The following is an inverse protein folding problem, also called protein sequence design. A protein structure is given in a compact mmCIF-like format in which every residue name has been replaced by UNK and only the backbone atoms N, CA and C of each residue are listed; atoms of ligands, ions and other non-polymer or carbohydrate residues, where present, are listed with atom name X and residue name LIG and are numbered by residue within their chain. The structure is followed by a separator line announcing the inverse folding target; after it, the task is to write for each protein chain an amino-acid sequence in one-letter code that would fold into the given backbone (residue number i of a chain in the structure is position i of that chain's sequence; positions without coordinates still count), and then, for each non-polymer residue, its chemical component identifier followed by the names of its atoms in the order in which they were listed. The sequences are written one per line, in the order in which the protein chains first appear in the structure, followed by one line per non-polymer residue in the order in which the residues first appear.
data_IF_551071029624
#
_entry.id   IF_551071029624
#
_cell.length_a   1.000
_cell.length_b   1.000
_cell.length_c   1.000
_cell.angle_alpha   90.00
_cell.angle_beta   90.00
_cell.angle_gamma   90.00
#
_symmetry.space_group_name_H-M   'P 1'
#
loop_
_entity.id
_entity.type
_entity.pdbx_description
1 polymer ?
#
# COMPACT_ATOMS: atom_id res chain seq x y z
N UNK A 1 -3.67 12.55 3.13
CA UNK A 1 -4.72 11.18 3.48
C UNK A 1 -3.76 11.39 4.81
N UNK A 2 -4.59 11.39 5.89
CA UNK A 2 -4.05 11.02 7.24
C UNK A 2 -3.76 9.29 7.46
N UNK A 3 -2.41 8.47 7.01
CA UNK A 3 -2.45 7.35 7.39
C UNK A 3 -3.20 6.59 8.81
N UNK A 4 -2.03 7.49 9.67
CA UNK A 4 -3.02 6.73 11.43
C UNK A 4 -4.41 7.44 11.34
N UNK A 5 -5.89 6.40 11.80
CA UNK A 5 -7.36 7.57 11.48
C UNK A 5 -7.12 7.77 13.21
N UNK A 6 -6.90 7.06 14.25
CA UNK A 6 -6.61 7.38 15.66
C UNK A 6 -6.37 8.78 15.97
N UNK A 7 -7.68 9.77 16.61
CA UNK A 7 -6.90 11.19 17.28
C UNK A 7 -6.22 10.98 18.61
N UNK A 8 -5.94 11.70 19.30
CA UNK A 8 -5.77 11.71 20.77
C UNK A 8 -6.92 11.59 21.28
N UNK A 9 -8.18 11.42 20.91
CA UNK A 9 -9.05 10.87 22.10
C UNK A 9 -9.43 9.70 22.17
N UNK A 10 -9.53 9.26 21.10
CA UNK A 10 -9.52 7.96 20.50
C UNK A 10 -8.35 7.05 21.11
N UNK A 11 -7.38 7.44 21.37
CA UNK A 11 -6.19 6.73 22.21
C UNK A 11 -5.98 6.89 23.32
N UNK A 12 -6.34 8.29 24.30
CA UNK A 12 -7.29 8.47 25.54
C UNK A 12 -7.89 6.77 25.54
N UNK A 13 -9.29 6.80 25.04
CA UNK A 13 -10.30 6.27 25.36
C UNK A 13 -9.62 4.71 25.33
N UNK A 14 -8.69 4.39 24.19
CA UNK A 14 -8.61 2.95 24.38
C UNK A 14 -7.43 2.49 25.25
N UNK A 15 -6.53 3.57 25.43
CA UNK A 15 -5.95 3.35 26.85
C UNK A 15 -6.71 3.18 28.33
N UNK A 16 -7.61 3.65 28.48
CA UNK A 16 -8.23 3.84 29.39
C UNK A 16 -9.09 2.36 29.83
N UNK A 17 -9.55 1.83 28.74
CA UNK A 17 -10.46 0.55 28.51
C UNK A 17 -9.60 -0.19 28.75
N UNK A 18 -8.29 -0.62 28.11
CA UNK A 18 -7.02 -1.28 29.05
C UNK A 18 -6.23 -0.96 29.93
N UNK A 19 -6.76 -0.32 30.30
CA UNK A 19 -5.73 0.09 31.78
C UNK A 19 -4.25 0.37 31.86
N UNK A 20 -4.04 0.81 30.92
CA UNK A 20 -2.49 1.45 30.42
C UNK A 20 -2.79 2.93 30.27
N UNK A 21 -1.41 3.14 30.66
CA UNK A 21 -1.24 4.86 31.26
C UNK A 21 -0.85 5.60 29.45
N UNK A 22 -0.01 4.96 28.38
CA UNK A 22 0.72 5.39 27.78
C UNK A 22 0.77 3.99 26.51
N UNK A 23 1.28 4.66 25.06
CA UNK A 23 1.02 3.70 24.23
C UNK A 23 2.64 2.82 24.45
N UNK A 24 4.09 3.37 24.84
CA UNK A 24 4.94 2.58 25.11
C UNK A 24 4.62 1.43 25.96
N UNK A 25 4.00 1.37 27.04
CA UNK A 25 3.61 0.40 27.48
C UNK A 25 2.53 -1.27 27.10
N UNK A 26 2.50 -1.03 26.02
CA UNK A 26 1.73 -1.98 24.83
C UNK A 26 3.03 -2.89 24.50
N UNK A 27 4.37 -2.12 24.24
CA UNK A 27 5.09 -2.81 24.38
C UNK A 27 5.92 -3.63 25.11
N UNK A 28 5.81 -3.45 26.13
CA UNK A 28 6.61 -4.40 27.42
C UNK A 28 6.43 -5.65 27.40
N UNK A 29 5.84 -6.34 26.76
CA UNK A 29 6.62 -7.55 25.94
C UNK A 29 7.56 -8.07 25.19
N UNK A 30 8.29 -6.77 24.25
CA UNK A 30 9.82 -6.63 23.40
C UNK A 30 10.71 -6.89 24.97
N UNK A 31 11.28 -7.54 24.40
CA UNK A 31 12.46 -7.09 25.47
C UNK A 31 13.53 -6.15 25.59
N UNK A 32 13.83 -5.45 26.22
CA UNK A 32 14.78 -4.21 26.05
C UNK A 32 16.10 -3.87 25.67
N UNK A 33 16.32 -5.35 25.18
CA UNK A 33 17.69 -5.83 24.63
C UNK A 33 17.90 -5.91 22.53
N UNK A 34 16.26 -6.15 22.78
CA UNK A 34 16.12 -5.79 21.10
C UNK A 34 15.08 -4.52 20.82
N UNK A 35 14.87 -3.92 21.68
CA UNK A 35 14.56 -2.51 21.49
C UNK A 35 15.73 -1.43 20.70
N UNK A 36 15.00 -0.39 19.92
CA UNK A 36 16.42 0.98 19.33
C UNK A 36 16.35 1.80 20.99
N UNK A 37 15.79 1.63 21.97
CA UNK A 37 15.59 2.80 22.55
C UNK A 37 15.42 4.13 22.40
N UNK A 38 16.18 4.81 23.01
CA UNK A 38 16.07 6.57 22.34
C UNK A 38 16.64 6.61 20.53
N UNK A 39 17.50 5.26 20.16
CA UNK A 39 17.72 5.55 18.75
C UNK A 39 16.75 5.63 17.85
N UNK A 40 16.86 6.52 17.07
CA UNK A 40 15.69 6.84 15.90
C UNK A 40 16.05 5.89 14.62
N UNK A 41 15.13 5.53 13.70
CA UNK A 41 15.97 5.09 13.01
C UNK A 41 16.48 5.70 11.37
N UNK A 42 17.50 5.82 11.25
CA UNK A 42 18.19 6.71 10.52
C UNK A 42 17.59 6.82 8.76
N UNK A 43 16.55 6.87 8.79
CA UNK A 43 15.81 7.70 7.92
C UNK A 43 15.96 9.26 7.12
N UNK A 44 15.52 9.73 6.06
CA UNK A 44 15.29 10.87 5.76
C UNK A 44 14.15 11.61 6.14
N UNK A 45 14.44 12.83 6.42
CA UNK A 45 13.27 13.67 6.80
C UNK A 45 12.00 13.14 5.80
N UNK A 46 10.96 13.44 6.73
CA UNK A 46 9.34 13.11 6.00
C UNK A 46 9.00 14.30 5.52
N UNK A 47 8.57 13.74 3.83
CA UNK A 47 7.59 14.51 3.20
C UNK A 47 6.65 14.54 3.07
N UNK A 48 5.66 15.46 3.06
CA UNK A 48 4.48 15.92 2.30
C UNK A 48 4.30 15.05 1.08
N UNK A 49 3.17 14.71 1.47
CA UNK A 49 1.88 14.16 0.17
C UNK A 49 2.86 14.67 -1.59
N UNK A 50 2.75 15.85 -1.39
CA UNK A 50 3.11 16.68 -2.91
C UNK A 50 4.60 16.72 -3.19
N UNK A 51 5.21 16.96 -1.89
CA UNK A 51 6.93 16.44 -2.06
C UNK A 51 6.67 15.36 -2.36
N UNK A 52 6.75 14.31 -1.88
CA UNK A 52 6.52 12.69 -2.35
C UNK A 52 6.16 12.50 -3.68
N UNK A 53 5.05 13.00 -4.53
CA UNK A 53 4.71 13.01 -5.79
C UNK A 53 5.87 13.63 -6.78
N UNK A 54 5.88 14.56 -6.11
CA UNK A 54 7.09 15.55 -7.31
C UNK A 54 8.83 14.83 -7.47
N UNK A 55 9.41 13.86 -6.22
CA UNK A 55 10.35 13.44 -6.15
C UNK A 55 10.51 12.11 -6.73
N UNK A 56 8.94 11.63 -6.79
CA UNK A 56 8.99 9.93 -7.50
C UNK A 56 8.56 10.54 -8.86
N UNK A 57 8.20 11.61 -9.70
CA UNK A 57 8.07 12.14 -11.20
C UNK A 57 9.31 12.78 -11.34
N UNK A 58 10.15 13.52 -10.34
CA UNK A 58 11.34 13.36 -10.51
C UNK A 58 12.39 12.51 -11.13
N UNK A 59 12.23 11.39 -10.69
CA UNK A 59 12.87 9.52 -10.50
C UNK A 59 12.58 9.26 -11.89
N UNK A 60 11.02 9.59 -11.97
CA UNK A 60 10.54 8.73 -13.51
C UNK A 60 11.19 9.15 -14.64
N UNK A 61 11.42 10.40 -14.55
CA UNK A 61 12.03 11.68 -15.40
C UNK A 61 13.43 10.97 -16.34
N UNK A 62 14.14 10.07 -15.23
CA UNK A 62 15.63 9.51 -16.35
C UNK A 62 15.29 8.30 -16.25
N UNK A 63 14.28 7.60 -16.33
CA UNK A 63 13.76 6.11 -17.39
C UNK A 63 13.26 7.06 -18.87
N UNK A 64 13.78 6.52 -19.59
CA UNK A 64 12.92 6.75 -21.17
C UNK A 64 11.47 6.40 -21.19
N UNK A 65 10.37 6.98 -21.45
CA UNK A 65 9.10 7.05 -21.59
C UNK A 65 9.26 5.65 -22.77
N UNK A 66 7.89 4.38 -21.90
CA UNK A 66 7.35 3.45 -23.05
C UNK A 66 6.81 3.79 -23.91
N UNK A 67 5.96 5.37 -24.24
CA UNK A 67 5.45 5.52 -25.44
C UNK A 67 7.09 5.94 -26.20
N UNK A 68 7.43 6.73 -26.21
CA UNK A 68 8.93 7.39 -26.88
C UNK A 68 9.78 6.00 -27.45
N UNK A 69 9.84 4.79 -26.88
CA UNK A 69 11.03 4.21 -27.15
C UNK A 69 9.62 2.98 -27.53
N UNK A 70 10.25 1.61 -28.63
CA UNK A 70 9.75 1.01 -29.12
C UNK A 70 10.73 -0.53 -29.16
N UNK A 71 10.68 -1.12 -27.80
CA UNK A 71 11.29 -2.32 -27.32
C UNK A 71 10.69 -3.70 -28.01
N UNK A 72 11.97 -4.46 -28.94
CA UNK A 72 11.74 -5.93 -29.97
C UNK A 72 12.22 -6.89 -28.92
N UNK A 73 12.93 -6.80 -27.99
CA UNK A 73 13.60 -7.06 -27.01
C UNK A 73 12.99 -8.84 -26.68
N UNK A 74 11.41 -8.87 -26.46
CA UNK A 74 11.22 -10.31 -26.20
C UNK A 74 11.07 -10.47 -24.81
N UNK A 75 11.60 -12.24 -25.04
CA UNK A 75 11.97 -12.75 -23.70
C UNK A 75 10.65 -12.68 -22.90
N UNK A 76 9.52 -12.88 -23.04
CA UNK A 76 8.07 -12.99 -22.11
C UNK A 76 7.94 -11.55 -22.06
N UNK A 77 8.17 -10.87 -22.06
CA UNK A 77 7.56 -9.35 -21.88
C UNK A 77 7.37 -8.83 -23.51
N UNK A 78 6.21 -8.29 -23.77
CA UNK A 78 5.73 -8.22 -24.82
C UNK A 78 5.14 -6.80 -24.84
N UNK A 79 5.15 -5.44 -25.56
CA UNK A 79 4.47 -4.27 -25.23
C UNK A 79 2.91 -4.69 -26.21
N UNK A 80 1.86 -4.63 -25.66
CA UNK A 80 0.68 -5.04 -25.99
C UNK A 80 -0.23 -3.39 -25.76
N UNK A 81 -1.23 -3.93 -26.45
CA UNK A 81 -2.76 -2.59 -26.52
C UNK A 81 -3.42 -3.17 -25.26
N UNK A 82 -3.32 -2.35 -24.27
CA UNK A 82 -3.95 -1.87 -22.71
C UNK A 82 -5.40 -1.08 -22.88
N UNK A 83 -6.47 -1.38 -22.96
CA UNK A 83 -8.34 -0.74 -23.16
C UNK A 83 -8.18 0.32 -21.92
N UNK A 84 -8.24 1.41 -22.22
CA UNK A 84 -8.74 2.29 -21.71
C UNK A 84 -9.50 2.70 -20.34
N UNK A 85 -10.03 1.14 -20.09
CA UNK A 85 -10.98 0.85 -19.11
C UNK A 85 -10.32 0.45 -18.24
N UNK A 86 -8.78 -0.59 -18.33
CA UNK A 86 -8.29 -0.80 -17.29
C UNK A 86 -7.82 -0.23 -16.64
N UNK A 87 -7.24 1.40 -16.99
CA UNK A 87 -6.37 2.14 -16.00
C UNK A 87 -7.33 2.95 -14.98
N UNK A 88 -9.16 2.79 -15.20
CA UNK A 88 -9.96 3.02 -14.53
C UNK A 88 -10.20 1.60 -13.54
N UNK A 89 -10.19 0.83 -13.41
CA UNK A 89 -10.32 -0.43 -13.13
C UNK A 89 -9.46 -0.93 -12.29
N UNK A 90 -8.12 -0.65 -12.31
CA UNK A 90 -6.98 -0.78 -11.53
C UNK A 90 -7.08 0.35 -10.10
N UNK A 91 -7.59 1.56 -10.55
CA UNK A 91 -8.01 2.89 -9.46
C UNK A 91 -9.07 2.73 -8.68
N UNK A 92 -10.06 1.13 -9.12
CA UNK A 92 -10.95 1.48 -8.19
C UNK A 92 -10.31 0.76 -6.69
N UNK A 93 -11.01 1.67 -5.76
CA UNK A 93 -10.44 0.89 -4.41
C UNK A 93 -10.95 -0.71 -4.18
N UNK A 94 -12.38 -1.14 -4.46
CA UNK A 94 -12.91 -2.65 -4.39
C UNK A 94 -11.94 -3.59 -4.58
N UNK A 95 -10.77 -3.32 -5.98
CA UNK A 95 -10.37 -4.40 -6.33
C UNK A 95 -9.16 -4.43 -5.66
N UNK A 96 -9.00 -3.40 -5.25
CA UNK A 96 -6.97 -3.48 -4.51
C UNK A 96 -6.96 -3.83 -3.02
N UNK A 97 -7.94 -3.54 -2.73
CA UNK A 97 -7.60 -2.81 -1.01
C UNK A 97 -8.53 -4.61 -0.37
N UNK A 98 -8.84 -5.47 -1.27
CA UNK A 98 -9.62 -6.87 -1.03
C UNK A 98 -8.48 -7.58 -0.54
N UNK A 99 -8.66 -8.53 0.02
CA UNK A 99 -7.54 -9.86 0.01
C UNK A 99 -7.93 -10.93 -0.66
N UNK A 100 -7.28 -11.94 -0.30
CA UNK A 100 -7.86 -13.31 -0.67
C UNK A 100 -9.75 -14.02 -0.05
N UNK A 101 -10.39 -14.32 -1.39
CA UNK A 101 -11.93 -14.22 -1.18
C UNK A 101 -12.10 -15.55 -0.10
N UNK A 102 -11.52 -15.38 0.90
CA UNK A 102 -12.00 -16.49 2.11
C UNK A 102 -13.72 -16.41 2.21
N UNK A 103 -14.25 -15.30 2.35
CA UNK A 103 -15.10 -15.30 3.03
C UNK A 103 -16.01 -15.18 1.72
N UNK A 104 -17.03 -16.05 0.78
CA UNK A 104 -17.18 -16.49 -0.43
C UNK A 104 -18.44 -15.59 -0.76
N UNK A 105 -19.19 -15.76 0.26
CA UNK A 105 -20.09 -14.75 -0.33
C UNK A 105 -20.46 -13.07 -0.36
N UNK A 106 -19.42 -12.88 0.54
CA UNK A 106 -19.28 -11.29 0.11
C UNK A 106 -18.11 -11.00 -0.56
N UNK A 107 -17.64 -11.83 -1.63
CA UNK A 107 -16.45 -12.03 -2.59
C UNK A 107 -16.73 -12.52 -3.46
N UNK A 108 -18.00 -12.61 -4.09
CA UNK A 108 -18.31 -13.60 -5.27
C UNK A 108 -17.76 -12.46 -7.01
N UNK A 109 -17.79 -11.55 -6.90
CA UNK A 109 -17.46 -10.26 -7.97
C UNK A 109 -15.57 -10.63 -8.50
N UNK A 110 -15.23 -11.31 -7.08
CA UNK A 110 -13.38 -11.51 -7.35
C UNK A 110 -13.90 -12.95 -7.90
N UNK A 111 -14.06 -13.52 -7.26
CA UNK A 111 -14.13 -15.44 -7.42
C UNK A 111 -14.53 -15.32 -9.09
N UNK A 112 -15.41 -14.56 -9.10
CA UNK A 112 -16.06 -14.95 -10.80
C UNK A 112 -14.69 -14.32 -12.32
N UNK A 113 -14.29 -13.25 -11.78
CA UNK A 113 -13.55 -12.68 -12.52
C UNK A 113 -12.23 -13.67 -12.25
N UNK A 114 -11.82 -14.39 -11.12
CA UNK A 114 -10.68 -15.26 -11.78
C UNK A 114 -11.10 -16.83 -11.70
N UNK A 115 -12.14 -17.18 -12.16
CA UNK A 115 -13.08 -18.21 -12.58
C UNK A 115 -12.65 -18.22 -14.01
N UNK A 116 -13.33 -16.61 -14.23
CA UNK A 116 -12.88 -16.44 -15.92
C UNK A 116 -11.79 -16.28 -16.61
N UNK A 117 -10.56 -15.78 -16.04
CA UNK A 117 -8.96 -15.91 -16.02
C UNK A 117 -8.57 -17.32 -16.04
N UNK A 118 -9.42 -18.42 -15.22
CA UNK A 118 -8.99 -19.58 -15.29
C UNK A 118 -9.76 -20.17 -16.79
N UNK A 119 -10.49 -19.79 -17.21
CA UNK A 119 -11.09 -20.23 -18.43
C UNK A 119 -10.60 -20.13 -19.89
N UNK A 120 -10.00 -19.13 -19.43
CA UNK A 120 -9.48 -18.54 -21.24
C UNK A 120 -8.45 -19.20 -21.06
#
# INVERSE_FOLDING_TARGET
MRFIPHTERDIREMLEAIGVQNVDQLFASIPGNLQLGNKHLDLPRALSESEVVNTLRQIQMRNPDTDEISSFLGAGAYRHYSPVVISNLIQRGEFSTSYTPYQAEVSQGTLQAIFEFQTM
#
